data_IF_844408879945
#
_entry.id   IF_844408879945
#
_cell.length_a   1.000
_cell.length_b   1.000
_cell.length_c   1.000
_cell.angle_alpha   90.00
_cell.angle_beta   90.00
_cell.angle_gamma   90.00
#
_symmetry.space_group_name_H-M   'P 1'
#
loop_
_entity.id
_entity.type
_entity.pdbx_description
1 polymer ?
#
# COMPACT_ATOMS: atom_id res chain seq x y z
N UNK A 1 -14.29 32.45 -1.13
CA UNK A 1 -14.66 31.84 0.28
C UNK A 1 -15.01 30.85 0.77
N UNK A 2 -15.81 29.95 -0.60
CA UNK A 2 -15.89 28.48 -0.14
C UNK A 2 -14.82 27.75 -0.24
N UNK A 3 -13.84 27.61 -1.37
CA UNK A 3 -12.03 27.12 -1.42
C UNK A 3 -11.36 27.35 -0.14
N UNK A 4 -11.67 28.53 0.41
CA UNK A 4 -11.06 28.49 1.72
C UNK A 4 -11.61 27.49 2.84
N UNK A 5 -12.83 27.68 2.72
CA UNK A 5 -13.82 26.66 3.77
C UNK A 5 -13.07 25.49 3.74
N UNK A 6 -13.63 24.84 2.66
CA UNK A 6 -13.45 23.39 2.61
C UNK A 6 -11.58 22.41 3.00
N UNK A 7 -10.73 23.82 2.44
CA UNK A 7 -9.39 23.64 2.86
C UNK A 7 -9.52 23.50 4.15
N UNK A 8 -10.17 24.46 5.21
CA UNK A 8 -9.69 24.59 6.67
C UNK A 8 -10.52 23.51 6.91
N UNK A 9 -11.90 22.82 6.55
CA UNK A 9 -12.12 21.68 7.09
C UNK A 9 -11.43 20.53 7.01
N UNK A 10 -10.76 20.48 5.75
CA UNK A 10 -9.79 19.11 5.53
C UNK A 10 -8.53 19.30 6.46
N UNK A 11 -8.06 20.40 6.57
CA UNK A 11 -7.23 20.26 8.14
C UNK A 11 -7.33 20.28 9.32
N UNK A 12 -8.71 20.72 9.29
CA UNK A 12 -9.52 19.99 10.82
C UNK A 12 -9.43 18.50 11.04
N UNK A 13 -10.31 17.87 9.36
CA UNK A 13 -10.41 16.56 9.54
C UNK A 13 -9.39 15.60 9.85
N UNK A 14 -8.06 16.08 8.83
CA UNK A 14 -7.06 15.49 9.16
C UNK A 14 -6.22 15.27 10.29
N UNK A 15 -6.44 16.20 11.31
CA UNK A 15 -5.82 16.16 12.34
C UNK A 15 -6.80 15.78 13.19
N UNK A 16 -8.19 15.99 13.93
CA UNK A 16 -8.96 15.07 14.15
C UNK A 16 -8.35 13.85 14.08
N UNK A 17 -8.59 12.78 12.66
CA UNK A 17 -7.74 11.92 12.60
C UNK A 17 -7.22 10.70 13.00
N UNK A 18 -5.65 12.01 13.01
CA UNK A 18 -4.31 11.72 13.47
C UNK A 18 -4.82 11.28 15.00
N UNK A 19 -5.65 11.99 15.84
CA UNK A 19 -5.79 12.06 17.47
C UNK A 19 -6.44 10.56 17.48
N UNK A 20 -7.58 10.72 16.25
CA UNK A 20 -8.24 9.37 16.82
C UNK A 20 -7.62 8.03 16.91
N UNK A 21 -6.51 8.12 15.17
CA UNK A 21 -5.71 7.08 14.96
C UNK A 21 -4.76 6.47 15.99
N UNK A 22 -4.02 7.33 17.14
CA UNK A 22 -3.43 7.42 18.13
C UNK A 22 -3.70 7.26 19.00
N UNK A 23 -5.11 7.25 19.58
CA UNK A 23 -5.97 6.43 20.76
C UNK A 23 -6.17 5.70 20.52
N UNK A 24 -6.55 5.39 19.41
CA UNK A 24 -7.32 3.63 18.50
C UNK A 24 -6.25 2.53 18.88
N UNK A 25 -6.41 1.20 19.66
CA UNK A 25 -5.66 1.04 19.36
C UNK A 25 -5.26 -0.57 20.77
N UNK A 26 -4.89 -1.74 20.69
CA UNK A 26 -5.00 -2.95 21.31
C UNK A 26 -5.24 -2.14 22.72
N UNK A 27 -4.75 -1.22 23.25
CA UNK A 27 -4.62 -0.33 24.87
C UNK A 27 -5.23 0.70 24.57
N UNK A 28 -6.43 1.36 25.07
CA UNK A 28 -6.89 2.44 24.50
C UNK A 28 -6.45 3.52 25.63
N UNK A 29 -5.60 4.60 24.81
CA UNK A 29 -4.72 5.37 25.43
C UNK A 29 -6.26 7.00 25.47
N UNK A 30 -6.83 7.24 26.45
CA UNK A 30 -7.49 8.28 26.60
C UNK A 30 -6.50 9.67 26.10
N UNK A 31 -7.68 10.54 25.39
CA UNK A 31 -6.77 11.92 24.48
C UNK A 31 -6.10 12.53 26.17
N UNK A 32 -6.74 12.57 27.09
CA UNK A 32 -6.00 12.81 28.27
C UNK A 32 -5.16 12.56 29.00
N UNK A 33 -4.65 11.12 28.60
CA UNK A 33 -3.37 10.74 29.49
C UNK A 33 -2.31 10.83 27.66
N UNK A 34 -2.76 11.27 26.58
CA UNK A 34 -1.30 11.74 25.53
C UNK A 34 -0.91 12.93 25.56
N UNK A 35 -1.93 13.94 26.98
CA UNK A 35 -1.32 15.38 26.95
C UNK A 35 0.01 15.11 28.62
N UNK A 36 -0.86 13.76 29.41
CA UNK A 36 0.19 13.50 30.47
C UNK A 36 1.15 12.55 29.98
N UNK A 37 1.94 12.52 28.68
CA UNK A 37 2.51 11.46 28.37
C UNK A 37 3.68 11.01 29.61
N UNK A 38 4.45 11.77 30.40
CA UNK A 38 5.63 11.60 31.46
C UNK A 38 4.93 10.56 32.19
N UNK A 39 3.69 10.61 32.42
CA UNK A 39 2.88 9.85 33.49
C UNK A 39 2.39 8.40 33.36
N UNK A 40 2.39 7.72 31.73
CA UNK A 40 2.32 6.50 31.13
C UNK A 40 3.69 5.72 31.21
N UNK A 41 2.85 4.88 31.74
CA UNK A 41 3.34 2.91 31.93
C UNK A 41 4.29 2.73 31.01
N UNK A 42 5.62 2.28 30.95
CA UNK A 42 6.73 2.33 30.35
C UNK A 42 6.45 1.21 28.82
N UNK A 43 5.31 0.77 28.72
CA UNK A 43 5.27 -0.53 28.27
C UNK A 43 4.24 0.54 27.24
N UNK A 44 3.67 1.31 27.90
CA UNK A 44 2.49 2.09 26.69
C UNK A 44 3.07 3.34 25.96
N UNK A 45 4.47 3.79 26.66
CA UNK A 45 5.21 4.93 25.78
C UNK A 45 5.85 3.96 24.62
N UNK A 46 6.77 3.27 25.09
CA UNK A 46 7.10 2.24 24.02
C UNK A 46 6.35 1.91 22.95
N UNK A 47 4.80 1.31 22.99
CA UNK A 47 3.67 0.97 21.76
C UNK A 47 3.75 2.49 21.17
N UNK A 48 3.27 3.35 22.27
CA UNK A 48 3.15 4.74 21.40
C UNK A 48 4.35 5.46 20.59
N UNK A 49 5.40 5.42 20.70
CA UNK A 49 6.64 5.77 20.11
C UNK A 49 7.50 5.29 18.66
N UNK A 50 7.16 3.66 19.27
CA UNK A 50 7.82 2.64 18.23
C UNK A 50 7.26 1.70 17.63
N UNK A 51 5.59 1.75 17.35
CA UNK A 51 4.52 1.47 16.75
C UNK A 51 3.38 2.09 15.78
N UNK A 52 3.05 2.73 16.82
CA UNK A 52 2.16 3.84 16.55
C UNK A 52 2.39 4.66 15.93
N UNK A 53 3.40 5.88 16.41
CA UNK A 53 3.40 7.03 15.70
C UNK A 53 4.39 7.03 14.28
N UNK A 54 5.10 6.16 14.24
CA UNK A 54 5.30 5.45 12.49
C UNK A 54 4.49 5.00 11.33
N UNK A 55 3.80 4.09 12.57
CA UNK A 55 2.10 3.99 11.14
C UNK A 55 1.46 4.85 11.09
N UNK A 56 1.14 5.93 12.04
CA UNK A 56 0.04 7.00 11.73
C UNK A 56 0.72 8.17 10.71
N UNK A 57 2.25 8.11 10.70
CA UNK A 57 3.06 9.21 9.65
C UNK A 57 3.32 8.35 8.59
N UNK A 58 3.76 7.00 8.57
CA UNK A 58 3.93 6.50 7.13
C UNK A 58 2.05 6.21 6.38
N UNK A 59 1.22 5.97 7.04
CA UNK A 59 -0.07 6.61 6.53
C UNK A 59 -0.65 7.62 6.08
N UNK A 60 -0.07 8.85 7.23
CA UNK A 60 -0.42 10.34 6.64
C UNK A 60 0.52 10.28 4.99
N UNK A 61 1.36 10.36 5.44
CA UNK A 61 2.27 10.66 3.96
C UNK A 61 1.91 9.57 2.79
N UNK A 62 1.69 8.32 2.78
CA UNK A 62 1.30 7.53 1.79
C UNK A 62 0.36 8.18 1.16
N UNK A 63 -1.12 8.56 1.88
CA UNK A 63 -2.04 9.07 1.26
C UNK A 63 -2.01 10.35 1.09
N UNK A 64 -1.16 11.23 1.52
CA UNK A 64 -0.36 12.61 0.80
C UNK A 64 -0.40 12.15 -0.42
N UNK A 65 0.84 11.11 -0.85
CA UNK A 65 1.12 11.02 -2.40
C UNK A 65 0.27 10.33 -3.12
N UNK A 66 -0.19 9.26 -2.99
CA UNK A 66 -1.58 8.76 -3.43
C UNK A 66 -2.53 9.64 -3.97
N UNK A 67 -2.68 11.10 -3.18
CA UNK A 67 -4.22 11.66 -3.61
C UNK A 67 -3.74 12.48 -4.99
N UNK A 68 -2.31 12.90 -4.45
CA UNK A 68 -1.44 13.51 -5.43
C UNK A 68 -0.96 13.20 -6.62
N UNK A 69 -0.66 11.44 -6.68
CA UNK A 69 -0.28 10.82 -8.10
C UNK A 69 -2.14 10.45 -8.64
N UNK A 70 -2.94 10.51 -7.96
CA UNK A 70 -4.23 10.39 -8.62
C UNK A 70 -4.83 11.62 -9.05
N UNK A 71 -4.32 12.67 -8.36
CA UNK A 71 -4.72 13.93 -9.22
C UNK A 71 -4.35 14.37 -10.44
N UNK A 72 -2.57 14.17 -10.57
CA UNK A 72 -1.95 13.63 -11.83
C UNK A 72 -2.50 13.35 -12.99
N UNK A 73 -2.76 12.17 -12.82
CA UNK A 73 -3.03 11.05 -13.28
C UNK A 73 -4.44 11.51 -13.97
N UNK A 74 -5.22 12.02 -13.14
CA UNK A 74 -6.49 12.03 -13.85
C UNK A 74 -6.31 13.94 -14.82
N UNK A 75 -5.39 14.35 -14.07
CA UNK A 75 -5.49 15.42 -15.31
C UNK A 75 -4.88 15.21 -16.26
N UNK A 76 -3.58 14.33 -16.44
CA UNK A 76 -3.29 13.65 -17.91
C UNK A 76 -4.12 13.33 -18.95
N UNK A 77 -5.01 12.36 -18.04
CA UNK A 77 -6.01 11.65 -18.91
C UNK A 77 -7.10 12.43 -19.16
N UNK A 78 -7.46 13.41 -18.73
CA UNK A 78 -8.82 14.21 -19.10
C UNK A 78 -9.93 13.30 -18.15
N UNK A 79 -9.73 12.13 -17.31
CA UNK A 79 -10.94 11.31 -16.98
C UNK A 79 -10.80 11.11 -15.48
N UNK A 80 -12.26 11.40 -14.78
CA UNK A 80 -11.99 12.01 -13.47
C UNK A 80 -11.84 10.49 -12.88
N UNK A 81 -12.17 9.37 -13.44
CA UNK A 81 -12.08 8.11 -13.06
C UNK A 81 -10.77 7.08 -13.65
N UNK A 82 -9.76 7.87 -13.93
CA UNK A 82 -8.79 7.43 -13.79
C UNK A 82 -7.80 7.32 -12.63
N UNK A 83 -7.31 6.35 -12.46
CA UNK A 83 -6.36 5.89 -11.15
C UNK A 83 -4.94 5.37 -11.55
N UNK A 84 -3.87 5.99 -10.77
CA UNK A 84 -2.72 5.40 -11.03
C UNK A 84 -2.07 4.14 -11.16
N UNK A 85 -3.35 3.15 -10.72
CA UNK A 85 -2.44 1.88 -10.66
C UNK A 85 -2.76 1.23 -12.34
N UNK A 86 -4.21 1.98 -13.11
CA UNK A 86 -4.22 1.25 -14.32
C UNK A 86 -2.92 1.38 -15.55
N UNK A 87 -1.93 2.16 -15.15
CA UNK A 87 -0.23 1.41 -15.97
C UNK A 87 0.75 0.75 -15.06
N UNK A 88 0.57 -0.49 -14.58
CA UNK A 88 1.07 -1.09 -14.78
C UNK A 88 1.93 -1.03 -13.60
N UNK A 89 1.98 -0.14 -12.26
CA UNK A 89 3.69 0.52 -11.29
C UNK A 89 3.19 -0.27 -10.44
N UNK A 90 1.50 -0.98 -9.49
CA UNK A 90 1.79 -1.51 -8.43
C UNK A 90 2.40 -3.19 -9.17
N UNK A 91 1.56 -3.53 -10.13
CA UNK A 91 2.38 -4.85 -10.25
C UNK A 91 3.93 -5.27 -10.53
N UNK A 92 4.27 -4.14 -11.27
CA UNK A 92 6.03 -4.33 -11.40
C UNK A 92 6.55 -4.18 -9.65
N UNK A 93 5.89 -3.13 -9.12
CA UNK A 93 6.51 -2.85 -7.67
C UNK A 93 6.33 -4.07 -6.61
N UNK A 94 5.17 -5.14 -6.56
CA UNK A 94 5.33 -6.30 -6.34
C UNK A 94 6.10 -7.28 -7.04
N UNK A 95 6.14 -7.34 -8.64
CA UNK A 95 7.38 -8.32 -8.86
C UNK A 95 8.50 -8.16 -8.33
N UNK A 96 9.12 -6.76 -8.13
CA UNK A 96 10.49 -6.46 -7.73
C UNK A 96 10.13 -7.36 -6.33
N UNK A 97 8.94 -7.03 -5.25
CA UNK A 97 9.25 -7.34 -3.79
C UNK A 97 9.36 -8.64 -3.80
N UNK A 98 8.49 -9.52 -4.68
CA UNK A 98 8.66 -10.60 -4.68
C UNK A 98 10.32 -11.49 -4.64
N UNK A 99 10.74 -10.91 -6.03
CA UNK A 99 12.11 -11.03 -6.70
C UNK A 99 12.89 -11.25 -5.39
N UNK A 100 12.94 -9.49 -4.74
CA UNK A 100 13.70 -9.85 -3.58
C UNK A 100 13.62 -10.60 -2.15
N UNK A 101 12.14 -11.12 -2.16
CA UNK A 101 12.05 -11.88 -0.73
C UNK A 101 12.90 -13.38 -1.39
N UNK A 102 12.50 -13.78 -3.04
CA UNK A 102 13.07 -14.88 -3.72
C UNK A 102 14.56 -15.19 -3.77
N UNK A 103 15.20 -14.13 -3.85
CA UNK A 103 16.46 -13.79 -3.54
C UNK A 103 17.26 -13.95 -2.42
N UNK A 104 16.71 -13.91 -1.17
CA UNK A 104 16.67 -14.04 0.06
C UNK A 104 17.05 -12.77 1.04
N UNK A 105 17.18 -11.58 -0.04
CA UNK A 105 17.07 -10.34 0.44
C UNK A 105 17.31 -9.85 2.17
N UNK A 106 17.67 -9.07 2.98
CA UNK A 106 16.74 -8.43 4.51
C UNK A 106 15.84 -7.86 3.90
N UNK A 107 14.79 -7.86 4.98
CA UNK A 107 13.60 -7.29 4.87
C UNK A 107 12.98 -5.77 4.32
N UNK A 108 14.19 -5.43 4.71
CA UNK A 108 14.35 -3.43 4.94
C UNK A 108 14.93 -3.50 3.34
N UNK A 109 14.93 -4.14 2.44
CA UNK A 109 15.29 -4.00 0.86
C UNK A 109 14.11 -4.50 0.55
N UNK A 110 13.50 -4.66 0.23
CA UNK A 110 12.01 -5.36 -0.52
C UNK A 110 11.65 -4.01 -1.01
N UNK A 111 11.30 -3.18 0.14
CA UNK A 111 10.91 -1.93 -0.67
C UNK A 111 11.71 -1.16 -1.31
N UNK A 112 12.88 -0.81 -1.56
CA UNK A 112 13.56 -0.19 -2.24
C UNK A 112 14.06 -0.94 -3.62
N UNK A 113 13.95 -2.55 -3.76
CA UNK A 113 13.80 -3.51 -4.73
C UNK A 113 12.16 -3.12 -5.53
N UNK A 114 11.67 -2.42 -4.76
CA UNK A 114 10.20 -3.08 -5.37
C UNK A 114 10.16 -1.23 -5.93
N UNK A 115 10.66 -0.33 -5.67
CA UNK A 115 10.35 1.08 -6.08
C UNK A 115 11.27 0.88 -7.55
N UNK A 116 12.68 0.60 -7.36
CA UNK A 116 13.93 0.00 -8.17
C UNK A 116 13.21 -0.38 -9.60
N UNK A 117 12.68 -1.46 -9.85
CA UNK A 117 11.87 -2.66 -10.60
C UNK A 117 10.80 -1.79 -11.08
N UNK A 118 9.79 -0.95 -10.35
CA UNK A 118 8.54 0.42 -10.82
C UNK A 118 9.44 1.40 -11.28
N UNK A 119 10.49 1.56 -11.12
CA UNK A 119 11.07 3.03 -11.53
C UNK A 119 11.24 2.83 -13.29
N UNK A 120 11.86 1.33 -13.53
CA UNK A 120 12.69 0.82 -14.30
C UNK A 120 11.52 1.08 -15.61
N UNK A 121 10.81 0.12 -15.05
CA UNK A 121 9.51 -0.27 -15.66
C UNK A 121 8.56 1.06 -16.38
N UNK A 122 8.40 1.76 -15.41
CA UNK A 122 7.29 3.09 -16.38
C UNK A 122 8.32 3.87 -17.04
N UNK A 123 9.65 3.77 -16.98
CA UNK A 123 10.19 4.52 -17.71
C UNK A 123 10.71 3.85 -19.05
N UNK A 124 10.52 2.65 -19.22
CA UNK A 124 10.82 1.70 -20.29
C UNK A 124 9.10 2.08 -21.21
N UNK A 125 8.34 2.02 -20.22
CA UNK A 125 7.09 2.30 -20.72
C UNK A 125 6.61 3.64 -21.60
N UNK A 126 7.57 4.90 -20.71
CA UNK A 126 7.42 6.12 -21.59
C UNK A 126 8.51 6.18 -22.92
N UNK A 127 9.26 5.44 -22.96
CA UNK A 127 10.28 5.23 -23.99
C UNK A 127 9.36 4.61 -24.90
N UNK A 128 8.53 3.97 -25.02
CA UNK A 128 7.76 3.11 -25.65
C UNK A 128 6.95 4.23 -26.27
N UNK A 129 6.04 4.68 -24.95
CA UNK A 129 4.79 6.02 -25.44
C UNK A 129 5.50 6.77 -26.47
N UNK A 130 6.84 6.92 -26.24
CA UNK A 130 7.39 8.19 -27.01
C UNK A 130 7.49 8.09 -28.72
N UNK A 131 7.55 6.12 -29.07
CA UNK A 131 7.48 6.44 -30.55
C UNK A 131 6.26 6.12 -31.42
N UNK A 132 5.19 5.72 -30.78
CA UNK A 132 3.93 5.02 -30.83
C UNK A 132 2.95 5.96 -30.35
N UNK A 133 1.86 7.45 -31.27
CA UNK A 133 1.05 7.64 -30.96
C UNK A 133 -0.16 6.91 -31.46
N UNK A 134 -0.78 5.95 -30.83
CA UNK A 134 -2.22 5.55 -30.47
C UNK A 134 -1.96 4.17 -29.08
N UNK A 135 -2.35 4.65 -27.79
CA UNK A 135 -2.69 3.68 -26.94
C UNK A 135 -4.23 4.16 -26.63
N UNK A 136 -4.73 3.40 -27.41
CA UNK A 136 -6.25 3.25 -27.22
C UNK A 136 -6.49 2.24 -26.29
N UNK A 137 -7.02 2.13 -24.87
CA UNK A 137 -7.12 1.95 -23.55
C UNK A 137 -8.38 1.20 -24.23
N UNK A 138 -8.63 0.14 -24.30
CA UNK A 138 -9.20 -0.84 -23.45
C UNK A 138 -8.71 -2.74 -23.24
N UNK A 139 -8.32 -3.28 -24.41
CA UNK A 139 -7.86 -4.76 -24.24
C UNK A 139 -6.23 -5.11 -23.58
N UNK A 140 -5.40 -4.20 -22.89
CA UNK A 140 -4.28 -4.36 -22.48
C UNK A 140 -3.97 -4.14 -21.10
N UNK A 141 -5.21 -2.87 -20.49
CA UNK A 141 -6.23 -2.71 -18.84
C UNK A 141 -6.65 -4.27 -18.54
N UNK A 142 -7.46 -4.55 -19.40
CA UNK A 142 -8.19 -6.26 -18.67
C UNK A 142 -6.67 -7.26 -18.69
N UNK A 143 -6.11 -7.12 -19.40
CA UNK A 143 -5.47 -8.13 -19.55
C UNK A 143 -4.44 -8.11 -18.29
N UNK A 144 -4.12 -6.94 -17.97
CA UNK A 144 -2.62 -6.95 -16.98
C UNK A 144 -3.58 -6.94 -14.91
N UNK A 145 -4.91 -6.47 -15.49
CA UNK A 145 -6.05 -6.79 -14.19
C UNK A 145 -6.26 -7.81 -13.76
N UNK A 146 -6.15 -8.92 -15.07
CA UNK A 146 -6.66 -10.26 -15.07
C UNK A 146 -5.29 -11.23 -14.66
N UNK A 147 -4.26 -10.99 -15.39
CA UNK A 147 -2.87 -12.01 -15.47
C UNK A 147 -1.51 -11.71 -14.53
N UNK A 148 -1.58 -10.44 -14.71
CA UNK A 148 -0.38 -9.82 -13.44
C UNK A 148 -0.65 -10.71 -12.33
N UNK A 149 -1.69 -10.36 -11.60
CA UNK A 149 -2.07 -10.91 -10.25
C UNK A 149 -2.20 -12.22 -9.79
N UNK A 150 -2.35 -12.77 -11.24
CA UNK A 150 -1.88 -14.69 -11.22
C UNK A 150 -0.74 -15.11 -11.36
N UNK A 151 -0.13 -14.49 -12.31
CA UNK A 151 1.65 -14.50 -11.90
C UNK A 151 2.10 -14.48 -10.63
N UNK A 152 1.56 -13.13 -9.75
CA UNK A 152 2.19 -12.98 -9.12
C UNK A 152 1.92 -14.10 -7.48
N UNK A 153 0.65 -14.47 -8.11
CA UNK A 153 -0.28 -15.31 -6.83
C UNK A 153 0.03 -17.15 -7.07
N UNK A 154 1.10 -16.92 -8.17
CA UNK A 154 1.57 -18.07 -8.53
C UNK A 154 3.22 -18.51 -7.96
N UNK A 155 3.82 -17.08 -8.06
CA UNK A 155 5.38 -17.43 -7.69
C UNK A 155 5.22 -17.18 -5.82
N UNK A 156 4.37 -16.56 -5.40
CA UNK A 156 3.61 -16.40 -4.21
C UNK A 156 3.68 -17.95 -3.41
N UNK A 157 3.00 -18.47 -4.40
CA UNK A 157 1.45 -20.01 -4.01
C UNK A 157 3.17 -21.17 -3.06
N UNK A 158 4.55 -21.38 -3.69
CA UNK A 158 5.50 -22.37 -2.81
C UNK A 158 6.08 -21.91 -1.78
N UNK A 159 5.53 -20.73 -1.15
CA UNK A 159 5.73 -20.45 0.01
C UNK A 159 4.63 -19.85 1.13
N UNK A 160 3.71 -19.85 0.86
CA UNK A 160 2.32 -19.67 1.72
C UNK A 160 2.34 -21.44 1.85
N UNK A 161 2.81 -21.83 3.06
CA UNK A 161 3.01 -22.99 3.71
C UNK A 161 1.89 -23.77 3.76
N UNK A 162 1.11 -24.13 2.75
CA UNK A 162 -0.20 -25.22 2.38
C UNK A 162 0.62 -26.14 2.16
N UNK A 163 1.69 -26.33 2.04
CA UNK A 163 3.13 -27.26 2.22
C UNK A 163 3.20 -28.30 2.69
N UNK A 164 2.71 -27.79 3.99
CA UNK A 164 3.16 -28.65 5.20
C UNK A 164 1.68 -29.02 6.21
N UNK A 165 0.57 -28.56 5.81
CA UNK A 165 -0.51 -29.22 6.22
C UNK A 165 -0.51 -30.76 5.37
N UNK A 166 -0.25 -31.37 6.83
CA UNK A 166 -0.22 -32.85 5.70
C UNK A 166 -2.40 -33.23 5.70
N UNK A 167 -3.01 -33.70 4.53
CA UNK A 167 -3.57 -33.95 3.37
C UNK A 167 -4.48 -34.55 4.76
N UNK A 168 -4.01 -35.35 5.73
CA UNK A 168 -4.62 -36.26 6.78
C UNK A 168 -5.73 -35.91 7.91
N UNK A 169 -5.63 -34.46 7.62
CA UNK A 169 -6.41 -33.28 8.47
C UNK A 169 -7.57 -32.74 7.64
N UNK A 170 -7.37 -33.12 6.52
CA UNK A 170 -8.66 -31.99 5.14
C UNK A 170 -10.28 -33.51 5.21
N UNK A 171 -9.75 -34.71 5.19
CA UNK A 171 -11.23 -35.31 5.28
C UNK A 171 -10.76 -36.31 6.82
N UNK A 172 -11.39 -35.53 8.26
CA UNK A 172 -11.79 -36.16 9.35
C UNK A 172 -13.21 -37.35 8.54
N UNK A 173 -12.19 -38.30 8.92
CA UNK A 173 -13.07 -39.63 8.83
C UNK A 173 -14.24 -39.56 9.23
N UNK A 174 -15.37 -39.82 8.60
CA UNK A 174 -16.64 -39.66 8.81
C UNK A 174 -17.07 -41.30 9.35
N UNK A 175 -16.21 -41.81 10.32
CA UNK A 175 -16.54 -42.74 10.88
C UNK A 175 -16.50 -42.84 12.48
N UNK A 176 -17.48 -42.45 12.76
CA UNK A 176 -18.32 -42.87 13.93
C UNK A 176 -19.64 -42.05 13.72
#
# INVERSE_FOLDING_TARGET
MKTKLYFTIAILFCITAIFICISLGNVYISPKELFSYPQLDDYTKTVLMDLRLPRVIMAFLVGMLLASSGNVVQIIFQNPLADPYIIGIASSATFGAVVAYLLGLPEYSYGAVAFVCCLISTLFLFRIAKKEIIFIFPPCLLWELLWLPFLQASLLFPFIGLEKIPLKLQFGSWDI
#
